data_IF_501702952025
#
_entry.id   IF_501702952025
#
_cell.length_a   1.000
_cell.length_b   1.000
_cell.length_c   1.000
_cell.angle_alpha   90.00
_cell.angle_beta   90.00
_cell.angle_gamma   90.00
#
_symmetry.space_group_name_H-M   'P 1'
#
loop_
_entity.id
_entity.type
_entity.pdbx_description
1 polymer ?
#
# COMPACT_ATOMS: atom_id res chain seq x y z
N UNK A 1 0.31 -1.63 2.00
CA UNK A 1 -0.92 -1.55 1.76
C UNK A 1 -1.14 -0.45 0.60
N UNK A 2 -0.57 0.54 0.85
CA UNK A 2 -1.23 1.67 -0.65
C UNK A 2 -1.37 1.79 -2.09
N UNK A 3 0.32 1.39 -2.28
CA UNK A 3 0.71 1.28 -4.06
C UNK A 3 0.10 -0.48 -4.25
N UNK A 4 0.45 -1.75 -3.14
CA UNK A 4 0.23 -2.65 -3.99
C UNK A 4 -1.27 -3.14 -4.17
N UNK A 5 -1.95 -2.58 -3.51
CA UNK A 5 -3.25 -2.84 -4.00
C UNK A 5 -3.81 -2.19 -5.78
N UNK A 6 -2.73 -1.28 -6.18
CA UNK A 6 -2.92 -0.42 -7.57
C UNK A 6 -2.64 -1.79 -8.67
N UNK A 7 -1.71 -3.11 -8.45
CA UNK A 7 -1.32 -4.17 -8.94
C UNK A 7 -2.24 -4.99 -9.46
N UNK A 8 -3.80 -4.86 -8.65
CA UNK A 8 -4.71 -5.56 -8.71
C UNK A 8 -6.25 -4.73 -9.10
N UNK A 9 -5.83 -3.54 -8.80
CA UNK A 9 -7.30 -2.70 -9.32
C UNK A 9 -7.23 -1.25 -9.43
N UNK A 10 -5.63 -0.98 -10.56
CA UNK A 10 -5.47 -0.10 -10.94
C UNK A 10 -6.67 1.31 -11.18
N UNK A 11 -7.86 1.30 -11.21
CA UNK A 11 -8.51 2.36 -11.29
C UNK A 11 -8.60 3.01 -9.99
N UNK A 12 -8.16 2.36 -8.70
CA UNK A 12 -7.93 2.85 -7.43
C UNK A 12 -7.15 3.74 -7.03
N UNK A 13 -6.50 4.02 -8.09
CA UNK A 13 -5.20 5.39 -7.67
C UNK A 13 -5.65 6.69 -7.32
N UNK A 14 -6.54 7.31 -8.12
CA UNK A 14 -7.18 8.53 -7.76
C UNK A 14 -7.95 8.83 -5.89
N UNK A 15 -8.23 7.39 -5.62
CA UNK A 15 -8.95 7.24 -4.11
C UNK A 15 -7.24 7.17 -3.67
N UNK A 16 -6.27 6.08 -3.69
CA UNK A 16 -5.04 5.69 -2.97
C UNK A 16 -4.53 7.08 -2.75
N UNK A 17 -4.46 7.88 -3.96
CA UNK A 17 -3.68 9.65 -3.50
C UNK A 17 -4.39 10.23 -2.81
N UNK A 18 -5.60 10.73 -3.30
CA UNK A 18 -6.30 11.32 -2.12
C UNK A 18 -6.46 10.90 -0.76
N UNK A 19 -6.73 10.07 -0.36
CA UNK A 19 -7.04 9.54 0.89
C UNK A 19 -6.09 9.51 1.73
N UNK A 20 -4.18 9.88 1.06
CA UNK A 20 -2.97 9.81 1.47
C UNK A 20 -2.56 11.49 1.58
N UNK A 21 -2.93 12.00 0.45
CA UNK A 21 -2.04 12.82 0.47
C UNK A 21 -2.51 14.53 0.52
N UNK A 22 -3.61 14.56 0.75
CA UNK A 22 -4.80 15.86 1.63
C UNK A 22 -3.97 16.54 2.47
N UNK A 23 -3.50 16.04 3.64
CA UNK A 23 -2.82 16.32 4.65
C UNK A 23 -1.47 17.15 3.61
N UNK A 24 -0.89 17.06 2.79
CA UNK A 24 -0.20 17.63 2.06
C UNK A 24 -0.06 18.92 1.13
N UNK A 25 -1.41 19.24 0.72
CA UNK A 25 -1.64 19.84 -0.38
C UNK A 25 -1.63 21.13 0.14
N UNK A 26 -0.85 21.97 1.76
CA UNK A 26 -0.76 23.33 1.43
C UNK A 26 0.74 23.33 1.11
N UNK A 27 1.77 22.71 1.33
CA UNK A 27 2.96 22.33 1.42
C UNK A 27 3.56 22.27 0.27
N UNK A 28 2.94 21.47 -0.83
CA UNK A 28 3.61 21.07 -1.74
C UNK A 28 2.46 21.29 -2.90
N UNK A 29 2.84 22.62 -4.37
CA UNK A 29 2.24 22.89 -4.99
C UNK A 29 2.06 21.47 -6.10
N UNK A 30 3.04 20.90 -6.50
CA UNK A 30 2.49 19.64 -7.28
C UNK A 30 1.80 18.55 -6.77
N UNK A 31 2.08 18.13 -5.39
CA UNK A 31 0.65 17.33 -4.94
C UNK A 31 -0.90 18.20 -5.23
N UNK A 32 -1.16 18.98 -4.79
CA UNK A 32 -1.78 19.84 -5.04
C UNK A 32 -2.48 19.98 -6.33
N UNK A 33 -1.79 20.10 -7.42
CA UNK A 33 -1.73 19.67 -9.02
C UNK A 33 -2.48 18.26 -9.57
N UNK A 34 -1.22 17.48 -8.67
CA UNK A 34 -1.93 15.97 -8.97
C UNK A 34 -3.50 15.35 -8.04
N UNK A 35 -3.78 16.14 -6.71
CA UNK A 35 -5.26 16.10 -6.24
C UNK A 35 -6.37 16.90 -6.95
N UNK A 36 -5.89 17.54 -7.69
CA UNK A 36 -6.59 18.49 -8.30
C UNK A 36 -7.12 17.45 -9.87
N UNK A 37 -6.35 16.80 -10.43
CA UNK A 37 -6.43 15.53 -11.38
C UNK A 37 -7.57 14.73 -10.88
N UNK A 38 -7.22 14.03 -10.00
CA UNK A 38 -7.79 12.62 -8.89
C UNK A 38 -9.22 13.67 -8.66
N UNK A 39 -9.58 14.91 -8.48
CA UNK A 39 -10.84 15.37 -8.42
C UNK A 39 -11.78 15.03 -9.57
N UNK A 40 -10.82 15.62 -10.61
CA UNK A 40 -11.42 15.90 -12.12
C UNK A 40 -11.63 14.37 -12.85
N UNK A 41 -10.75 13.73 -12.78
CA UNK A 41 -10.55 12.55 -13.99
C UNK A 41 -10.65 11.46 -12.69
N UNK A 42 -10.04 11.14 -11.40
CA UNK A 42 -10.91 10.07 -10.72
C UNK A 42 -12.12 9.13 -10.83
N UNK A 43 -13.32 10.30 -10.73
CA UNK A 43 -15.30 9.57 -11.00
C UNK A 43 -14.74 9.30 -12.16
N UNK A 44 -13.96 8.98 -13.28
CA UNK A 44 -14.25 8.04 -14.63
C UNK A 44 -14.05 6.99 -14.12
N UNK A 45 -12.71 6.51 -13.65
CA UNK A 45 -12.61 5.67 -12.79
C UNK A 45 -12.55 5.13 -11.38
N UNK A 46 -13.36 5.51 -10.83
CA UNK A 46 -13.51 4.78 -9.47
C UNK A 46 -14.28 6.19 -8.57
N UNK A 47 -15.95 5.86 -8.81
CA UNK A 47 -17.26 6.54 -8.36
C UNK A 47 -17.02 6.48 -7.02
N UNK A 48 -16.11 6.21 -6.33
CA UNK A 48 -16.18 6.40 -4.56
C UNK A 48 -14.63 7.04 -4.57
N UNK A 49 -14.54 8.10 -4.45
CA UNK A 49 -13.73 8.67 -4.09
C UNK A 49 -13.70 9.47 -2.49
N UNK A 50 -12.31 9.82 -1.81
CA UNK A 50 -12.44 9.89 -0.40
C UNK A 50 -12.42 11.46 -0.17
N UNK A 51 -13.30 12.16 0.22
CA UNK A 51 -13.47 13.52 0.38
C UNK A 51 -12.58 14.24 1.49
N UNK A 52 -11.89 13.30 2.31
CA UNK A 52 -11.09 13.57 3.44
C UNK A 52 -9.71 12.40 3.51
N UNK A 53 -8.96 13.11 4.43
CA UNK A 53 -7.64 11.83 4.71
C UNK A 53 -8.48 11.16 5.34
N UNK A 54 -8.33 9.61 4.69
CA UNK A 54 -8.60 8.47 5.11
C UNK A 54 -7.84 7.04 5.18
N UNK A 55 -6.52 7.31 4.92
CA UNK A 55 -5.36 6.41 4.52
C UNK A 55 -3.65 7.09 5.42
N UNK A 56 -3.22 5.93 5.89
CA UNK A 56 -2.19 6.59 6.29
C UNK A 56 -1.26 7.53 5.44
N UNK A 57 -0.49 8.83 6.15
CA UNK A 57 -0.02 9.89 4.86
C UNK A 57 1.30 8.79 4.65
N UNK A 58 1.91 9.35 3.30
CA UNK A 58 3.14 8.69 3.34
C UNK A 58 4.08 9.27 4.17
N UNK A 59 5.10 8.68 4.47
CA UNK A 59 6.83 9.13 5.47
C UNK A 59 6.20 7.87 6.81
N UNK A 60 5.13 7.46 6.73
CA UNK A 60 5.05 6.59 7.93
C UNK A 60 5.99 5.28 7.99
N UNK A 61 5.54 4.79 9.09
CA UNK A 61 6.86 3.39 9.02
C UNK A 61 6.38 1.96 8.44
N UNK A 62 5.26 1.96 7.87
CA UNK A 62 5.05 0.68 7.10
C UNK A 62 6.11 0.56 5.53
N UNK A 63 6.67 0.44 5.50
CA UNK A 63 7.81 -0.25 4.36
C UNK A 63 7.37 -1.37 3.59
N UNK A 64 7.00 -2.64 3.92
CA UNK A 64 6.19 -3.84 3.19
C UNK A 64 4.87 -4.45 3.53
N UNK A 65 4.27 -4.85 2.17
CA UNK A 65 3.02 -5.50 2.91
C UNK A 65 3.37 -6.99 2.13
N UNK A 66 3.58 -7.85 2.80
CA UNK A 66 3.32 -9.29 2.94
C UNK A 66 2.34 -10.66 2.57
N UNK A 67 1.65 -10.20 1.39
CA UNK A 67 0.27 -10.88 1.13
C UNK A 67 0.57 -12.24 -0.08
N UNK A 68 0.03 -13.19 0.45
CA UNK A 68 0.14 -14.93 0.04
C UNK A 68 -0.03 -15.70 1.32
N UNK A 69 -0.65 -15.70 2.15
CA UNK A 69 -1.31 -16.85 3.18
C UNK A 69 -3.23 -16.56 2.82
N UNK A 70 -3.59 -17.59 2.50
CA UNK A 70 -5.20 -17.90 2.50
C UNK A 70 -5.65 -17.70 3.87
N UNK A 71 -5.13 -18.19 4.94
CA UNK A 71 -5.76 -18.01 5.92
C UNK A 71 -4.73 -16.89 7.23
N UNK A 72 -5.35 -17.27 8.39
CA UNK A 72 -4.54 -16.13 9.20
C UNK A 72 -3.52 -16.80 9.43
N UNK A 73 -2.36 -15.68 9.49
CA UNK A 73 -1.09 -15.87 9.76
C UNK A 73 -0.91 -16.04 11.31
N UNK A 74 -0.46 -17.26 12.12
CA UNK A 74 -0.40 -17.41 13.73
C UNK A 74 1.26 -17.45 13.86
N UNK A 75 1.96 -17.21 13.25
CA UNK A 75 3.48 -16.59 14.08
C UNK A 75 4.40 -16.05 12.28
N UNK A 76 5.48 -15.39 13.20
CA UNK A 76 6.13 -15.16 12.06
C UNK A 76 7.70 -15.40 13.07
N UNK A 77 8.81 -14.85 12.25
CA UNK A 77 10.12 -15.43 12.68
C UNK A 77 11.22 -14.50 11.87
N UNK A 78 12.48 -13.81 11.92
CA UNK A 78 13.01 -13.45 10.68
C UNK A 78 14.82 -14.15 10.96
N UNK A 79 15.20 -14.27 10.21
CA UNK A 79 16.00 -15.35 9.85
C UNK A 79 17.46 -14.93 10.50
N UNK A 80 18.01 -15.84 10.81
CA UNK A 80 19.69 -15.06 11.76
C UNK A 80 20.04 -13.91 11.28
N UNK A 81 20.18 -13.74 9.82
CA UNK A 81 20.66 -12.71 8.82
C UNK A 81 20.04 -11.93 8.94
N UNK A 82 18.41 -11.10 9.02
CA UNK A 82 17.42 -10.76 8.75
C UNK A 82 17.68 -10.14 7.53
N UNK A 83 17.50 -11.44 6.36
CA UNK A 83 17.19 -11.38 5.43
C UNK A 83 16.05 -11.66 4.58
N UNK A 84 15.48 -12.52 5.83
CA UNK A 84 14.40 -13.13 5.25
C UNK A 84 13.32 -13.01 6.24
N UNK A 85 11.82 -13.29 5.91
CA UNK A 85 10.98 -13.24 6.82
C UNK A 85 10.16 -14.67 6.87
N UNK A 86 10.22 -15.16 7.70
CA UNK A 86 9.47 -16.51 7.73
C UNK A 86 8.18 -16.60 7.98
N UNK A 87 6.98 -16.85 7.65
CA UNK A 87 5.66 -16.66 8.02
C UNK A 87 4.56 -17.83 8.22
N UNK A 88 3.93 -18.58 9.50
CA UNK A 88 3.45 -19.35 9.47
C UNK A 88 1.84 -19.32 9.09
N UNK A 89 0.96 -20.00 8.49
CA UNK A 89 -0.56 -20.41 8.18
C UNK A 89 -0.71 -21.83 7.90
N UNK A 90 -1.26 -21.88 6.91
CA UNK A 90 -1.40 -23.57 6.41
C UNK A 90 -0.34 -24.08 6.23
N UNK A 91 0.78 -23.23 5.34
CA UNK A 91 2.00 -23.32 5.10
C UNK A 91 2.67 -22.52 5.36
N UNK A 92 3.97 -22.70 5.25
CA UNK A 92 5.05 -21.82 5.48
C UNK A 92 5.45 -21.16 4.14
N UNK A 93 5.91 -19.52 4.19
CA UNK A 93 6.06 -18.65 3.44
C UNK A 93 7.22 -17.83 3.77
N UNK A 94 8.21 -18.34 2.92
CA UNK A 94 9.21 -16.94 3.07
C UNK A 94 9.69 -16.10 2.26
N UNK A 95 9.86 -15.11 2.89
CA UNK A 95 9.93 -13.60 1.82
C UNK A 95 11.07 -12.65 1.88
N UNK A 96 12.14 -12.23 0.55
CA UNK A 96 13.17 -11.45 0.71
C UNK A 96 13.48 -10.60 1.16
N UNK A 97 13.24 -9.89 2.11
CA UNK A 97 13.41 -8.16 2.58
C UNK A 97 14.04 -7.52 2.05
N UNK A 98 14.84 -7.53 0.77
CA UNK A 98 15.76 -7.34 0.11
C UNK A 98 14.75 -6.69 -1.01
N UNK A 99 14.24 -7.56 -1.52
CA UNK A 99 13.10 -7.37 -2.60
C UNK A 99 11.85 -7.35 -3.06
N UNK A 100 11.35 -7.66 -1.01
CA UNK A 100 9.64 -7.99 -1.07
C UNK A 100 9.51 -8.92 -1.66
N UNK A 101 9.79 -9.87 -2.48
CA UNK A 101 9.43 -10.75 -3.54
C UNK A 101 8.76 -12.19 -2.07
N UNK A 102 8.23 -12.82 -2.76
CA UNK A 102 7.81 -14.23 -2.59
C UNK A 102 9.25 -15.48 -2.66
N UNK A 103 9.74 -15.53 -1.81
CA UNK A 103 10.71 -16.99 -2.10
C UNK A 103 10.51 -18.14 -1.73
N UNK A 104 10.51 -18.86 -3.06
CA UNK A 104 9.39 -20.21 -2.92
C UNK A 104 9.34 -21.12 -2.07
#
# INVERSE_FOLDING_TARGET
LGGAILSVFPDMLAPQLVGRLLPEIGTNPNVKMLLNQCDKVGPDHCALLPFYHSLHTPGGPLKYSLEGHQFAVFDFCLTGDFRYIVSISNKFITWDLSTSDLTR
#
